data_IF_765323258053
#
_entry.id   IF_765323258053
#
_cell.length_a   1.000
_cell.length_b   1.000
_cell.length_c   1.000
_cell.angle_alpha   90.00
_cell.angle_beta   90.00
_cell.angle_gamma   90.00
#
_symmetry.space_group_name_H-M   'P 1'
#
loop_
_entity.id
_entity.type
_entity.pdbx_description
1 polymer ?
#
# COMPACT_ATOMS: atom_id res chain seq x y z
N UNK A 1 -12.18 -18.77 -18.20
CA UNK A 1 -11.27 -18.29 -17.36
C UNK A 1 -11.94 -17.29 -16.33
N UNK A 2 -11.33 -17.34 -15.63
CA UNK A 2 -11.89 -16.57 -14.24
C UNK A 2 -11.47 -15.55 -14.74
N UNK A 3 -12.52 -13.76 -14.95
CA UNK A 3 -12.26 -12.45 -15.06
C UNK A 3 -11.92 -11.96 -14.01
N UNK A 4 -11.00 -11.92 -13.39
CA UNK A 4 -10.21 -10.87 -12.70
C UNK A 4 -10.03 -9.48 -12.61
N UNK A 5 -11.50 -8.55 -11.88
CA UNK A 5 -11.68 -7.08 -12.03
C UNK A 5 -10.42 -6.44 -11.18
N UNK A 6 -9.87 -5.43 -12.14
CA UNK A 6 -8.60 -4.76 -11.61
C UNK A 6 -9.31 -3.50 -10.49
N UNK A 7 -8.72 -3.42 -9.55
CA UNK A 7 -9.14 -2.67 -8.53
C UNK A 7 -8.60 -1.57 -8.35
N UNK A 8 -8.89 -0.24 -8.67
CA UNK A 8 -7.97 0.69 -8.13
C UNK A 8 -7.56 0.98 -7.08
N UNK A 9 -6.56 1.29 -6.65
CA UNK A 9 -5.74 1.44 -4.65
C UNK A 9 -6.01 3.10 -4.58
N UNK A 10 -6.71 3.40 -3.95
CA UNK A 10 -6.38 5.15 -3.50
C UNK A 10 -5.96 5.20 -1.91
N UNK A 11 -5.33 6.52 -2.17
CA UNK A 11 -5.24 7.20 -1.09
C UNK A 11 -6.44 7.60 0.10
N UNK A 12 -6.75 6.64 1.48
CA UNK A 12 -7.78 7.44 1.77
C UNK A 12 -7.87 9.15 2.39
N UNK A 13 -6.70 9.40 2.83
CA UNK A 13 -6.12 10.90 2.86
C UNK A 13 -6.01 11.96 2.14
N UNK A 14 -5.85 11.45 0.48
CA UNK A 14 -5.62 12.20 0.01
C UNK A 14 -6.19 12.17 -1.19
N UNK A 15 -7.00 10.89 -1.59
CA UNK A 15 -7.88 10.48 -2.83
C UNK A 15 -7.05 9.99 -3.93
N UNK A 16 -5.77 10.36 -3.99
CA UNK A 16 -4.96 10.09 -5.35
C UNK A 16 -5.02 8.19 -5.45
N UNK A 17 -4.79 8.00 -6.50
CA UNK A 17 -4.36 6.64 -7.22
C UNK A 17 -3.30 6.19 -6.51
N UNK A 18 -2.72 5.08 -5.52
CA UNK A 18 -2.02 4.67 -5.21
C UNK A 18 -1.26 3.23 -5.47
N UNK A 19 -1.97 2.46 -6.13
CA UNK A 19 -1.99 1.38 -7.07
C UNK A 19 -3.31 1.18 -7.91
N UNK A 20 -2.36 -0.21 -8.25
CA UNK A 20 -3.63 -1.60 -8.84
C UNK A 20 -3.66 -2.75 -8.80
N UNK A 21 -4.68 -2.99 -8.04
CA UNK A 21 -4.68 -4.77 -8.12
C UNK A 21 -5.67 -5.34 -9.03
N UNK A 22 -5.04 -6.69 -9.42
CA UNK A 22 -6.00 -7.00 -10.91
C UNK A 22 -6.67 -8.49 -10.25
N UNK A 23 -7.29 -8.55 -9.31
CA UNK A 23 -7.77 -9.28 -8.40
C UNK A 23 -7.33 -10.45 -8.37
N UNK A 24 -5.61 -11.01 -9.27
CA UNK A 24 -5.31 -12.63 -8.91
C UNK A 24 -4.71 -12.61 -7.83
N UNK A 25 -4.46 -11.65 -7.40
CA UNK A 25 -3.20 -11.81 -6.04
C UNK A 25 -3.75 -12.21 -4.69
N UNK A 26 -3.95 -13.22 -3.86
CA UNK A 26 -4.09 -12.92 -2.59
C UNK A 26 -3.81 -12.02 -1.48
N UNK A 27 -2.08 -11.68 -1.92
CA UNK A 27 -1.35 -10.96 -1.06
C UNK A 27 -2.08 -9.59 -0.74
N UNK A 28 -1.82 -9.21 0.37
CA UNK A 28 -2.14 -7.76 0.76
C UNK A 28 -0.96 -6.47 0.29
N UNK A 29 -1.30 -5.46 -0.56
CA UNK A 29 -1.03 -4.92 -1.70
C UNK A 29 -0.45 -3.69 -0.85
N UNK A 30 1.16 -3.47 -0.62
CA UNK A 30 1.67 -2.89 -0.02
C UNK A 30 1.86 -1.32 -0.86
N UNK A 31 1.47 -0.25 -0.52
CA UNK A 31 1.85 1.14 -1.53
C UNK A 31 2.40 2.20 -0.76
N UNK A 32 3.44 2.57 -1.31
CA UNK A 32 3.55 4.29 -0.84
C UNK A 32 2.90 5.42 -1.62
N UNK A 33 2.56 6.15 -0.57
CA UNK A 33 1.62 7.63 -1.32
C UNK A 33 2.73 8.42 -1.60
N UNK A 34 2.98 8.93 -2.01
CA UNK A 34 4.43 9.95 -2.48
C UNK A 34 3.68 11.17 -2.27
N UNK A 35 2.34 11.89 -2.18
CA UNK A 35 1.79 12.98 -1.35
C UNK A 35 2.07 13.14 0.30
N UNK A 36 1.44 11.89 0.65
CA UNK A 36 0.97 11.88 1.99
C UNK A 36 2.25 11.33 2.88
N UNK A 37 3.58 11.00 1.67
CA UNK A 37 4.32 10.23 2.48
C UNK A 37 4.29 9.26 3.35
N UNK A 38 3.08 8.51 3.25
CA UNK A 38 2.52 7.05 4.28
C UNK A 38 2.54 5.71 3.65
N UNK A 39 2.58 4.87 4.29
CA UNK A 39 2.57 3.34 3.59
C UNK A 39 0.85 2.88 3.78
N UNK A 40 0.57 2.07 2.78
CA UNK A 40 -1.11 2.38 2.38
C UNK A 40 -0.74 0.58 2.21
N UNK A 41 -1.49 -0.37 3.45
CA UNK A 41 -2.00 -1.58 2.99
C UNK A 41 -3.13 -1.73 2.60
N UNK A 42 -3.47 -2.38 1.40
CA UNK A 42 -4.53 -2.75 0.70
C UNK A 42 -4.66 -4.20 1.51
N UNK A 43 -5.78 -4.57 2.12
CA UNK A 43 -6.09 -5.69 2.37
C UNK A 43 -7.20 -6.61 1.24
N UNK A 44 -6.59 -7.50 0.28
CA UNK A 44 -7.00 -8.25 -0.69
C UNK A 44 -8.52 -8.94 -0.40
N UNK A 45 -8.62 -9.40 1.08
CA UNK A 45 -9.17 -10.11 1.43
C UNK A 45 -10.64 -9.60 1.85
N UNK A 46 -10.24 -8.22 2.43
CA UNK A 46 -11.76 -7.69 3.47
C UNK A 46 -12.26 -6.25 2.59
N UNK A 47 -11.10 -5.96 1.57
CA UNK A 47 -11.16 -4.79 0.46
C UNK A 47 -10.89 -3.64 1.39
N UNK A 48 -9.91 -3.82 2.71
CA UNK A 48 -10.42 -2.30 3.74
C UNK A 48 -8.27 -1.98 3.01
N UNK A 49 -8.36 -0.71 3.08
CA UNK A 49 -7.17 0.30 3.19
C UNK A 49 -6.49 1.14 5.00
N UNK A 50 -5.41 0.24 5.30
CA UNK A 50 -4.44 0.30 6.41
C UNK A 50 -3.86 1.71 5.75
N UNK A 51 -3.38 2.99 6.89
CA UNK A 51 -2.34 3.50 6.64
C UNK A 51 -1.38 2.97 7.88
N UNK A 52 -0.31 3.02 7.59
CA UNK A 52 0.62 2.50 8.32
C UNK A 52 1.60 3.75 8.21
N UNK A 53 2.89 4.08 9.61
CA UNK A 53 4.08 4.84 9.00
C UNK A 53 4.83 3.89 7.83
N UNK A 54 5.91 4.64 7.64
CA UNK A 54 6.75 4.37 6.87
C UNK A 54 7.52 3.21 8.33
N UNK A 55 7.98 2.45 8.08
CA UNK A 55 9.00 1.49 8.97
C UNK A 55 10.63 2.54 8.73
N UNK A 56 10.90 2.90 10.16
CA UNK A 56 12.34 3.77 10.04
C UNK A 56 13.39 2.65 10.02
N UNK A 57 14.23 2.72 9.37
CA UNK A 57 15.59 1.26 9.33
C UNK A 57 16.32 1.99 10.54
N UNK A 58 16.97 1.28 11.12
CA UNK A 58 18.03 1.46 11.27
C UNK A 58 19.03 0.97 11.37
N UNK A 59 20.70 1.30 11.11
CA UNK A 59 21.16 0.42 10.33
C UNK A 59 21.94 0.54 11.84
N UNK A 60 22.92 -1.15 11.43
CA UNK A 60 24.24 -1.08 13.00
C UNK A 60 24.81 -0.13 12.95
N UNK A 61 24.95 0.41 12.43
CA UNK A 61 26.18 2.31 11.95
C UNK A 61 25.51 3.08 12.80
N UNK A 62 24.21 2.64 13.46
CA UNK A 62 23.03 3.96 13.97
C UNK A 62 23.08 4.54 13.22
N UNK A 63 22.86 4.77 11.55
CA UNK A 63 22.15 5.54 10.71
C UNK A 63 21.08 5.08 10.66
N UNK A 64 20.26 6.02 10.72
CA UNK A 64 18.39 5.90 10.27
C UNK A 64 18.37 6.63 8.99
N UNK A 65 17.71 5.64 7.89
CA UNK A 65 17.56 5.87 6.64
C UNK A 65 15.51 6.06 6.84
N UNK A 66 15.24 7.33 6.74
CA UNK A 66 13.75 7.78 6.14
C UNK A 66 13.03 7.69 4.88
#
# INVERSE_FOLDING_TARGET
MKEYEEKKIYCPKCGRKVGTHDGRSTINKICRCKKCNKRIVYHVDTGETEIKNIPKRNCSSGMTFV
#
